data_IF_318393160752
#
_entry.id   IF_318393160752
#
_cell.length_a   1.000
_cell.length_b   1.000
_cell.length_c   1.000
_cell.angle_alpha   90.00
_cell.angle_beta   90.00
_cell.angle_gamma   90.00
#
_symmetry.space_group_name_H-M   'P 1'
#
loop_
_entity.id
_entity.type
_entity.pdbx_description
1 polymer ?
#
# COMPACT_ATOMS: atom_id res chain seq x y z
N UNK A 1 47.63 11.29 -61.65
CA UNK A 1 47.48 11.39 -60.78
C UNK A 1 45.77 11.32 -60.07
N UNK A 2 44.92 10.37 -59.99
CA UNK A 2 43.35 10.27 -60.41
C UNK A 2 43.08 10.36 -58.72
N UNK A 3 42.13 10.99 -58.38
CA UNK A 3 41.48 11.46 -57.18
C UNK A 3 40.13 10.39 -57.45
N UNK A 4 39.90 9.46 -56.67
CA UNK A 4 38.31 8.75 -56.68
C UNK A 4 37.68 9.67 -55.43
N UNK A 5 36.73 9.74 -55.80
CA UNK A 5 35.40 10.38 -54.77
C UNK A 5 34.92 9.28 -54.05
N UNK A 6 34.84 8.86 -53.10
CA UNK A 6 33.65 7.92 -52.34
C UNK A 6 32.42 8.44 -51.91
N UNK A 7 31.43 7.70 -52.54
CA UNK A 7 30.08 7.81 -52.22
C UNK A 7 29.61 7.95 -50.59
N UNK A 8 29.03 8.88 -50.33
CA UNK A 8 28.41 9.18 -49.02
C UNK A 8 27.09 8.64 -48.86
N UNK A 9 26.87 7.19 -48.10
CA UNK A 9 25.72 6.64 -47.79
C UNK A 9 24.56 8.05 -46.95
N UNK A 10 23.35 7.14 -47.40
CA UNK A 10 22.05 8.07 -46.94
C UNK A 10 22.29 8.86 -45.38
N UNK A 11 22.03 9.64 -44.59
CA UNK A 11 21.55 9.47 -43.02
C UNK A 11 20.07 9.00 -43.29
N UNK A 12 19.88 7.78 -42.22
CA UNK A 12 18.70 7.23 -41.68
C UNK A 12 18.12 8.24 -41.23
N UNK A 13 17.05 9.00 -41.31
CA UNK A 13 15.91 9.67 -40.56
C UNK A 13 15.61 8.70 -39.70
N UNK A 14 15.84 8.87 -38.29
CA UNK A 14 15.76 8.89 -37.19
C UNK A 14 13.87 8.97 -36.98
N UNK A 15 13.04 8.03 -36.96
CA UNK A 15 11.32 8.12 -36.26
C UNK A 15 11.37 8.37 -34.95
N UNK A 16 11.28 9.41 -34.42
CA UNK A 16 10.89 9.66 -33.12
C UNK A 16 9.57 9.78 -33.43
N UNK A 17 9.42 8.23 -33.01
CA UNK A 17 8.26 7.77 -32.19
C UNK A 17 7.86 8.61 -30.49
N UNK A 18 7.29 10.32 -30.22
CA UNK A 18 7.24 10.66 -29.16
C UNK A 18 6.06 9.47 -28.77
N UNK A 19 6.72 8.52 -27.65
CA UNK A 19 5.87 7.85 -26.78
C UNK A 19 4.39 8.40 -26.86
N UNK A 20 3.63 8.15 -26.91
CA UNK A 20 2.01 8.89 -26.45
C UNK A 20 2.33 8.69 -24.82
N UNK A 21 2.02 9.99 -24.60
CA UNK A 21 1.84 10.39 -22.79
C UNK A 21 0.82 9.40 -22.27
N UNK A 22 0.93 8.48 -21.53
CA UNK A 22 -0.51 7.74 -20.69
C UNK A 22 -1.14 8.61 -20.50
N UNK A 23 -2.36 8.91 -20.26
CA UNK A 23 -3.36 9.73 -19.64
C UNK A 23 -3.03 9.50 -17.58
N UNK A 24 -3.22 10.47 -16.97
CA UNK A 24 -2.67 10.30 -15.89
C UNK A 24 -3.68 9.54 -15.43
N UNK A 25 -2.72 8.95 -14.36
CA UNK A 25 -4.40 7.58 -13.42
C UNK A 25 -4.74 8.58 -13.04
N UNK A 26 -6.08 8.02 -12.56
CA UNK A 26 -7.38 8.76 -12.16
C UNK A 26 -7.24 8.51 -10.55
N UNK A 27 -7.55 9.27 -9.62
CA UNK A 27 -8.10 8.97 -8.06
C UNK A 27 -9.21 10.15 -7.76
N UNK A 28 -9.99 9.23 -7.50
CA UNK A 28 -11.44 9.43 -7.02
C UNK A 28 -12.02 9.79 -5.56
N UNK A 29 -11.70 11.17 -5.38
CA UNK A 29 -12.01 11.23 -3.82
C UNK A 29 -13.71 11.69 -3.42
N UNK A 30 -14.18 11.53 -2.36
CA UNK A 30 -14.98 12.07 -1.59
C UNK A 30 -15.07 12.70 -0.03
N UNK A 31 -15.43 13.56 0.83
CA UNK A 31 -15.52 14.00 1.87
C UNK A 31 -16.28 13.36 3.05
N UNK A 32 -17.18 12.91 2.13
CA UNK A 32 -18.06 11.71 3.21
C UNK A 32 -17.46 10.60 3.26
N UNK A 33 -16.70 10.81 4.79
CA UNK A 33 -16.19 9.61 5.35
C UNK A 33 -17.34 8.63 6.32
N UNK A 34 -18.29 8.07 5.26
CA UNK A 34 -19.49 7.16 5.63
C UNK A 34 -19.30 6.04 5.04
N UNK A 35 -20.30 4.60 5.18
CA UNK A 35 -20.32 4.26 4.22
C UNK A 35 -20.97 4.37 2.94
N UNK A 36 -21.54 5.20 2.96
CA UNK A 36 -22.34 5.68 1.45
C UNK A 36 -20.89 6.61 0.65
N UNK A 37 -20.03 6.98 1.68
CA UNK A 37 -18.17 7.91 0.44
C UNK A 37 -18.00 6.25 0.12
N UNK A 38 -17.25 5.66 0.90
CA UNK A 38 -16.81 4.40 0.84
C UNK A 38 -17.15 3.89 -0.64
N UNK A 39 -18.52 3.38 -0.60
CA UNK A 39 -19.26 2.95 -1.78
C UNK A 39 -19.14 3.79 -2.52
N UNK A 40 -19.33 4.96 -2.81
CA UNK A 40 -18.96 5.68 -3.76
C UNK A 40 -18.01 5.82 -4.75
N UNK A 41 -16.39 5.92 -4.05
CA UNK A 41 -15.27 5.75 -4.80
C UNK A 41 -15.06 4.46 -4.98
N UNK A 42 -15.36 3.37 -4.67
CA UNK A 42 -15.84 2.31 -5.24
C UNK A 42 -16.32 2.31 -6.25
N UNK A 43 -17.50 2.54 -6.22
CA UNK A 43 -18.28 2.62 -7.57
C UNK A 43 -17.58 3.30 -8.78
N UNK A 44 -17.14 4.49 -8.06
CA UNK A 44 -16.09 5.40 -9.03
C UNK A 44 -14.85 4.57 -10.14
N UNK A 45 -14.56 3.71 -9.50
CA UNK A 45 -13.37 2.46 -10.10
C UNK A 45 -13.58 2.65 -11.38
N UNK A 46 -14.97 2.21 -11.24
CA UNK A 46 -14.97 1.07 -12.55
C UNK A 46 -14.95 -0.41 -13.09
N UNK A 47 -14.16 -0.85 -11.87
CA UNK A 47 -13.54 -2.15 -11.47
C UNK A 47 -14.30 -2.93 -10.58
N UNK A 48 -15.29 -4.03 -10.84
CA UNK A 48 -15.69 -4.89 -9.85
C UNK A 48 -14.65 -5.79 -8.83
N UNK A 49 -14.71 -5.69 -7.76
CA UNK A 49 -13.79 -7.05 -7.03
C UNK A 49 -14.84 -8.43 -7.15
N UNK A 50 -14.61 -8.96 -8.19
CA UNK A 50 -15.12 -10.25 -8.64
C UNK A 50 -14.06 -11.73 -8.28
N UNK A 51 -15.13 -12.76 -7.69
CA UNK A 51 -14.33 -13.89 -7.60
C UNK A 51 -14.48 -14.52 -6.64
N UNK A 52 -14.46 -16.02 -6.76
CA UNK A 52 -15.11 -16.92 -5.78
C UNK A 52 -14.51 -16.95 -4.37
N UNK A 53 -13.30 -16.18 -3.90
CA UNK A 53 -12.05 -15.96 -3.34
C UNK A 53 -11.79 -14.33 -3.43
N UNK A 54 -12.39 -13.07 -2.21
CA UNK A 54 -12.12 -11.89 -2.37
C UNK A 54 -11.60 -11.55 -1.21
N UNK A 55 -10.03 -11.45 -1.52
CA UNK A 55 -9.46 -10.60 0.07
C UNK A 55 -9.87 -8.82 -0.02
N UNK A 56 -10.01 -8.69 1.11
CA UNK A 56 -9.81 -7.08 1.60
C UNK A 56 -9.04 -7.29 2.57
N UNK A 57 -7.81 -6.66 2.18
CA UNK A 57 -6.57 -5.99 3.03
C UNK A 57 -6.75 -4.68 3.56
N UNK A 58 -6.81 -4.88 4.66
CA UNK A 58 -6.41 -3.79 6.12
C UNK A 58 -5.25 -4.05 6.57
N UNK A 59 -5.81 -3.31 7.80
CA UNK A 59 -5.16 -3.31 9.13
C UNK A 59 -6.00 -3.77 10.30
N UNK A 60 -6.34 -5.08 11.04
CA UNK A 60 -6.77 -5.03 12.12
C UNK A 60 -6.68 -4.01 13.34
N UNK A 61 -5.25 -3.54 13.46
CA UNK A 61 -5.17 -2.71 14.76
C UNK A 61 -4.22 -3.68 15.81
N UNK A 62 -3.41 -2.95 16.39
CA UNK A 62 -2.68 -3.25 17.71
C UNK A 62 -3.84 -3.46 18.68
N UNK A 63 -3.93 -4.57 19.70
CA UNK A 63 -4.30 -4.56 20.86
C UNK A 63 -4.76 -3.13 21.85
N UNK A 64 -5.09 -2.60 22.18
CA UNK A 64 -5.13 -1.14 23.07
C UNK A 64 -4.99 -0.19 22.10
N UNK A 65 -4.85 -0.20 20.85
CA UNK A 65 -4.93 1.06 19.94
C UNK A 65 -6.68 0.96 19.51
N UNK A 66 -7.18 2.21 18.76
CA UNK A 66 -8.53 2.21 18.38
C UNK A 66 -8.08 3.39 17.27
N UNK A 67 -7.33 3.78 16.86
CA UNK A 67 -7.19 4.99 15.19
C UNK A 67 -7.46 3.74 13.90
N UNK A 68 -7.47 2.95 14.12
CA UNK A 68 -7.73 1.69 13.20
C UNK A 68 -9.19 2.08 12.20
N UNK A 69 -9.01 1.36 11.12
CA UNK A 69 -10.51 1.43 10.66
C UNK A 69 -11.81 0.68 11.13
N UNK A 70 -12.76 1.88 11.35
CA UNK A 70 -13.62 0.89 12.10
C UNK A 70 -14.68 0.57 11.00
N UNK A 71 -14.89 -1.07 11.82
CA UNK A 71 -15.74 -2.04 11.13
C UNK A 71 -17.27 -1.19 10.71
N UNK A 72 -17.81 -0.39 11.32
CA UNK A 72 -19.15 0.49 11.01
C UNK A 72 -19.16 0.97 9.55
N UNK A 73 -17.34 1.60 9.57
CA UNK A 73 -17.39 2.37 8.49
C UNK A 73 -17.54 1.59 6.89
N UNK A 74 -16.63 -0.06 6.88
CA UNK A 74 -16.28 -0.74 5.92
C UNK A 74 -17.19 -1.87 5.50
N UNK A 75 -17.83 -2.48 6.92
CA UNK A 75 -18.86 -3.27 6.87
C UNK A 75 -19.17 -3.37 5.63
N UNK A 76 -20.35 -2.59 5.51
CA UNK A 76 -21.40 -2.88 4.12
C UNK A 76 -20.28 -2.98 2.56
N UNK A 77 -19.12 -2.55 2.37
CA UNK A 77 -18.48 -2.76 1.42
C UNK A 77 -17.50 -3.83 1.80
N UNK A 78 -17.45 -4.53 2.52
CA UNK A 78 -16.98 -5.80 2.46
C UNK A 78 -17.92 -6.50 2.40
N UNK A 79 -18.68 -6.94 3.24
CA UNK A 79 -20.55 -7.44 2.17
C UNK A 79 -20.52 -7.51 0.96
N UNK A 80 -20.91 -6.67 0.42
CA UNK A 80 -20.62 -5.86 -0.37
C UNK A 80 -19.92 -6.92 -1.79
N UNK A 81 -18.49 -6.72 -1.58
CA UNK A 81 -17.69 -7.98 -2.44
C UNK A 81 -17.90 -9.45 -1.68
N UNK A 82 -18.13 -9.90 -0.58
CA UNK A 82 -18.15 -11.14 -0.27
C UNK A 82 -16.84 -11.55 0.96
N UNK A 83 -16.04 -10.06 0.74
CA UNK A 83 -14.71 -10.33 1.38
C UNK A 83 -14.60 -11.10 2.25
N UNK A 84 -12.95 -11.54 2.46
CA UNK A 84 -12.84 -12.18 3.67
C UNK A 84 -11.53 -11.36 4.11
N UNK A 85 -11.55 -10.45 5.15
CA UNK A 85 -10.67 -9.88 5.61
C UNK A 85 -9.18 -10.84 5.83
N UNK A 86 -8.03 -9.90 5.07
CA UNK A 86 -7.05 -10.90 5.19
C UNK A 86 -5.58 -10.11 5.87
N UNK A 87 -5.03 -10.56 6.65
CA UNK A 87 -3.62 -10.25 7.35
C UNK A 87 -2.65 -11.31 7.46
N UNK A 88 -1.34 -10.25 7.44
CA UNK A 88 -0.25 -11.83 8.14
C UNK A 88 0.19 -11.23 9.26
N UNK A 89 0.34 -12.29 10.16
CA UNK A 89 1.39 -11.84 11.68
C UNK A 89 2.26 -10.59 11.47
N UNK A 90 2.92 -10.37 13.18
CA UNK A 90 3.85 -9.08 13.01
C UNK A 90 5.50 -9.96 13.10
N UNK A 91 6.18 -8.99 12.60
CA UNK A 91 7.55 -9.74 12.83
C UNK A 91 7.86 -9.09 14.46
N UNK A 92 7.41 -8.07 14.67
CA UNK A 92 7.84 -7.27 15.69
C UNK A 92 8.02 -7.23 17.39
N UNK A 93 7.16 -8.77 17.42
CA UNK A 93 6.36 -8.96 18.58
C UNK A 93 5.12 -8.35 18.68
N UNK A 94 4.31 -8.29 19.63
CA UNK A 94 3.05 -7.77 19.97
C UNK A 94 1.92 -8.51 20.30
N UNK A 95 0.37 -7.81 20.10
CA UNK A 95 -0.83 -8.88 20.32
C UNK A 95 -0.77 -9.36 19.28
N UNK A 96 -0.21 -9.42 18.01
CA UNK A 96 -0.44 -10.18 16.14
C UNK A 96 1.13 -10.70 16.03
N UNK A 97 1.05 -10.86 16.63
CA UNK A 97 3.24 -12.11 16.24
C UNK A 97 2.64 -13.48 16.36
N UNK A 98 1.15 -14.08 17.13
CA UNK A 98 0.95 -15.17 16.56
C UNK A 98 -0.71 -15.21 16.34
N UNK A 99 -0.82 -16.07 15.27
CA UNK A 99 -2.32 -16.86 14.66
C UNK A 99 -3.19 -16.52 15.71
N UNK A 100 -3.52 -16.90 16.46
CA UNK A 100 -4.05 -16.96 17.71
C UNK A 100 -4.85 -15.52 18.08
N UNK A 101 -3.58 -14.90 18.95
CA UNK A 101 -3.68 -13.73 19.15
C UNK A 101 -4.28 -12.99 18.19
N UNK A 102 -3.54 -12.84 17.30
CA UNK A 102 -3.99 -11.93 16.11
C UNK A 102 -5.40 -11.92 15.58
N UNK A 103 -5.98 -13.69 15.76
CA UNK A 103 -7.57 -13.92 15.36
C UNK A 103 -8.39 -13.06 16.74
N UNK A 104 -8.05 -13.11 17.88
CA UNK A 104 -8.41 -12.55 19.08
C UNK A 104 -8.62 -10.80 18.75
N UNK A 105 -7.56 -10.65 18.22
CA UNK A 105 -7.44 -9.05 18.24
C UNK A 105 -8.17 -8.30 17.36
N UNK A 106 -8.43 -9.12 15.82
CA UNK A 106 -9.71 -9.18 14.87
C UNK A 106 -11.22 -8.97 15.58
N UNK A 107 -11.28 -10.11 16.63
CA UNK A 107 -12.83 -10.52 16.83
C UNK A 107 -12.46 -9.35 18.19
N UNK A 108 -11.77 -8.86 18.86
CA UNK A 108 -11.83 -8.02 20.25
C UNK A 108 -12.12 -6.52 19.58
N UNK A 109 -11.83 -6.16 18.00
CA UNK A 109 -12.44 -5.00 17.26
C UNK A 109 -13.32 -5.15 16.34
N UNK A 110 -14.32 -6.10 16.27
CA UNK A 110 -15.38 -6.21 16.14
C UNK A 110 -15.45 -6.61 14.23
N UNK A 111 -14.36 -6.79 13.21
CA UNK A 111 -13.83 -7.41 12.39
C UNK A 111 -14.59 -8.70 12.17
N UNK A 112 -14.52 -9.61 12.81
CA UNK A 112 -15.60 -11.10 12.58
C UNK A 112 -17.11 -10.88 12.38
N UNK A 113 -17.33 -10.11 13.13
CA UNK A 113 -18.81 -9.84 13.37
C UNK A 113 -19.37 -8.81 11.64
N UNK A 114 -18.20 -8.49 11.22
CA UNK A 114 -19.08 -7.95 9.31
C UNK A 114 -18.20 -9.24 8.67
N UNK A 115 -16.72 -10.20 8.33
CA UNK A 115 -16.71 -10.74 7.89
C UNK A 115 -15.69 -12.24 7.98
N UNK A 116 -15.55 -13.15 7.64
CA UNK A 116 -14.29 -14.04 7.51
C UNK A 116 -13.13 -13.11 7.95
N UNK A 117 -12.23 -13.65 8.84
CA UNK A 117 -10.63 -13.16 8.94
C UNK A 117 -9.61 -14.48 8.66
N UNK A 118 -8.85 -13.86 7.92
CA UNK A 118 -7.62 -14.95 7.10
C UNK A 118 -6.45 -14.29 7.35
N UNK A 119 -5.35 -14.89 8.36
CA UNK A 119 -4.00 -14.95 8.73
C UNK A 119 -3.70 -15.54 7.82
N UNK A 120 -3.36 -15.00 6.51
CA UNK A 120 -2.61 -15.58 5.23
C UNK A 120 -1.25 -16.60 5.32
N UNK A 121 -0.39 -16.04 6.42
CA UNK A 121 0.67 -16.86 7.10
C UNK A 121 0.66 -17.95 8.22
N UNK A 122 -0.57 -17.79 8.28
CA UNK A 122 -1.11 -19.11 9.43
C UNK A 122 -0.22 -20.57 9.62
N UNK A 123 -0.41 -21.31 8.21
CA UNK A 123 0.06 -22.51 7.67
C UNK A 123 1.16 -22.40 6.11
N UNK A 124 1.88 -21.15 6.36
CA UNK A 124 3.49 -21.23 6.30
C UNK A 124 3.36 -19.99 4.95
N UNK A 125 4.40 -19.88 4.13
CA UNK A 125 4.75 -18.92 3.34
C UNK A 125 4.80 -19.11 1.73
N UNK A 126 5.07 -18.74 1.13
CA UNK A 126 5.07 -18.49 -0.42
C UNK A 126 6.45 -17.02 -1.13
N UNK A 127 7.22 -17.54 -1.64
CA UNK A 127 7.86 -16.80 -2.49
C UNK A 127 7.40 -16.03 -3.79
N UNK A 128 7.08 -14.69 -4.08
CA UNK A 128 6.51 -14.09 -5.33
C UNK A 128 8.04 -13.35 -5.95
N UNK A 129 8.06 -13.49 -6.94
CA UNK A 129 9.29 -12.69 -7.74
C UNK A 129 9.40 -11.38 -7.55
N UNK A 130 10.25 -10.57 -7.52
CA UNK A 130 10.38 -9.18 -7.74
C UNK A 130 11.56 -9.53 -9.05
N UNK A 131 10.79 -8.72 -10.18
CA UNK A 131 11.35 -8.51 -11.23
C UNK A 131 12.60 -6.89 -11.35
N UNK A 132 13.57 -7.41 -11.46
CA UNK A 132 14.59 -6.21 -11.58
C UNK A 132 14.51 -5.52 -10.28
N UNK A 133 14.25 -6.33 -8.89
CA UNK A 133 14.60 -5.85 -7.77
C UNK A 133 16.26 -5.37 -7.66
N UNK A 134 16.48 -4.61 -6.95
CA UNK A 134 17.55 -3.73 -6.66
C UNK A 134 17.95 -4.45 -5.24
N UNK A 135 17.49 -4.65 -4.22
CA UNK A 135 17.23 -5.02 -2.82
C UNK A 135 16.41 -6.82 -3.13
N UNK A 136 15.70 -6.68 -3.22
CA UNK A 136 14.98 -8.25 -2.95
C UNK A 136 14.50 -8.52 -4.68
N UNK A 137 14.64 -10.20 -4.33
CA UNK A 137 15.01 -10.72 -5.08
C UNK A 137 13.56 -11.52 -5.44
N UNK A 138 12.94 -11.76 -4.64
CA UNK A 138 11.10 -11.98 -4.06
C UNK A 138 10.66 -11.36 -2.82
N UNK A 139 9.48 -11.77 -3.01
CA UNK A 139 8.46 -10.77 -1.64
C UNK A 139 8.21 -12.09 -0.72
N UNK A 140 8.66 -12.10 0.60
CA UNK A 140 7.76 -13.85 1.17
C UNK A 140 6.23 -12.90 1.61
N UNK A 141 5.09 -13.98 1.03
CA UNK A 141 4.19 -13.69 1.57
C UNK A 141 3.46 -15.17 2.34
N UNK A 142 2.22 -14.67 2.85
CA UNK A 142 1.92 -15.86 3.55
C UNK A 142 1.22 -16.90 2.38
N UNK A 143 1.00 -18.33 2.81
CA UNK A 143 0.87 -19.26 1.73
C UNK A 143 -0.52 -18.98 1.67
N UNK A 144 -1.57 -18.31 1.86
CA UNK A 144 -3.04 -18.45 1.58
C UNK A 144 -3.31 -17.32 0.61
N UNK A 145 -2.34 -16.31 0.51
CA UNK A 145 -2.59 -14.91 -1.00
C UNK A 145 -2.91 -15.49 -2.04
N UNK A 146 -1.89 -16.66 -2.72
CA UNK A 146 -1.93 -16.93 -4.12
C UNK A 146 -3.81 -17.33 -4.30
N UNK A 147 -4.31 -17.77 -3.35
CA UNK A 147 -6.04 -18.45 -3.44
C UNK A 147 -6.19 -17.68 -3.86
N UNK A 148 -6.52 -16.14 -3.83
CA UNK A 148 -7.51 -15.16 -3.64
C UNK A 148 -7.53 -14.92 -5.57
N UNK A 149 -8.77 -14.63 -5.62
CA UNK A 149 -8.77 -14.24 -6.83
C UNK A 149 -8.87 -12.60 -7.64
N UNK A 150 -8.87 -12.02 -6.23
CA UNK A 150 -9.12 -10.57 -6.23
C UNK A 150 -8.87 -9.73 -5.16
N UNK A 151 -8.55 -8.83 -4.83
CA UNK A 151 -8.06 -8.04 -3.67
C UNK A 151 -8.45 -6.72 -3.89
N UNK A 152 -9.06 -6.50 -2.81
CA UNK A 152 -9.32 -5.36 -2.76
C UNK A 152 -8.95 -4.28 -1.24
N UNK A 153 -7.81 -3.55 -1.84
CA UNK A 153 -7.01 -2.87 -0.42
C UNK A 153 -7.23 -1.89 0.13
N UNK A 154 -7.68 -1.95 1.56
CA UNK A 154 -8.42 -0.79 2.20
C UNK A 154 -7.32 -0.25 3.15
N UNK A 155 -6.70 0.53 2.85
CA UNK A 155 -5.41 2.01 3.55
C UNK A 155 -6.20 2.48 4.73
N UNK A 156 -5.94 2.49 5.87
CA UNK A 156 -5.97 4.17 6.30
C UNK A 156 -4.54 4.50 6.32
N UNK A 157 -4.60 5.83 5.44
CA UNK A 157 -3.53 6.43 5.49
C UNK A 157 -3.31 7.40 7.23
N UNK A 158 -1.90 7.36 7.20
CA UNK A 158 -1.22 7.56 8.13
C UNK A 158 -0.21 8.42 8.32
N UNK A 159 0.67 8.49 9.57
CA UNK A 159 1.75 8.59 9.80
C UNK A 159 2.54 6.64 9.98
N UNK A 160 3.68 6.68 10.03
CA UNK A 160 4.53 5.37 10.02
C UNK A 160 6.04 5.76 10.58
N UNK A 161 6.18 5.12 11.68
CA UNK A 161 7.40 5.53 12.21
C UNK A 161 8.99 5.48 11.61
N UNK A 162 9.17 3.98 10.91
CA UNK A 162 9.80 4.07 10.05
C UNK A 162 9.91 4.36 8.37
N UNK A 163 8.66 4.30 7.90
CA UNK A 163 8.48 4.74 6.40
C UNK A 163 7.76 5.99 6.21
N UNK A 164 7.72 7.11 7.22
CA UNK A 164 7.36 8.16 7.16
C UNK A 164 5.90 8.16 7.40
N UNK A 165 5.25 7.57 6.47
CA UNK A 165 3.25 7.35 6.08
C UNK A 165 3.49 6.13 5.95
N UNK A 166 2.02 5.60 6.02
CA UNK A 166 1.23 4.43 5.63
C UNK A 166 -0.07 4.32 4.47
N UNK A 167 0.32 4.09 3.69
CA UNK A 167 -0.92 4.12 2.15
C UNK A 167 -1.29 2.29 1.70
N UNK A 168 -1.41 2.95 0.50
CA UNK A 168 -1.81 1.67 -0.76
C UNK A 168 -0.53 0.93 -0.48
N UNK A 169 0.98 1.57 -0.55
CA UNK A 169 1.90 1.05 -1.06
C UNK A 169 2.27 -0.02 0.18
N UNK A 170 2.71 0.34 0.99
CA UNK A 170 2.82 -0.06 2.76
C UNK A 170 2.32 -1.53 2.85
N UNK A 171 0.73 -1.28 2.55
CA UNK A 171 -0.26 -2.19 2.81
C UNK A 171 -0.40 -3.49 1.94
N UNK A 172 0.02 -3.31 0.85
CA UNK A 172 0.24 -4.40 0.15
C UNK A 172 1.60 -4.86 0.08
N UNK A 173 2.73 -4.11 0.42
CA UNK A 173 3.96 -4.59 0.52
C UNK A 173 4.12 -5.45 2.46
N UNK A 174 4.14 -4.50 3.11
CA UNK A 174 4.76 -4.99 4.83
C UNK A 174 3.29 -5.66 4.92
N UNK A 175 2.12 -5.04 4.68
CA UNK A 175 0.56 -6.35 4.95
C UNK A 175 0.38 -7.22 4.79
N UNK A 176 1.33 -7.75 3.33
CA UNK A 176 1.17 -9.17 2.67
C UNK A 176 1.95 -9.86 3.24
N UNK A 177 2.99 -9.55 3.20
CA UNK A 177 4.13 -10.23 3.91
C UNK A 177 3.90 -10.90 4.93
N UNK A 178 4.64 -11.90 4.95
CA UNK A 178 4.60 -13.10 5.81
C UNK A 178 5.50 -12.55 7.13
N UNK A 179 5.50 -13.07 8.56
CA UNK A 179 6.46 -12.53 9.52
C UNK A 179 7.94 -12.62 8.94
N UNK A 180 8.00 -13.41 8.54
CA UNK A 180 9.72 -13.49 7.85
C UNK A 180 9.85 -12.62 6.93
N UNK A 181 8.88 -12.22 5.97
CA UNK A 181 8.99 -11.57 4.54
C UNK A 181 8.85 -9.77 5.08
N UNK A 182 8.23 -9.68 6.10
CA UNK A 182 8.58 -8.21 7.02
C UNK A 182 10.12 -8.12 7.55
N UNK A 183 10.72 -9.55 8.00
CA UNK A 183 11.76 -9.27 8.21
C UNK A 183 12.85 -8.87 7.04
N UNK A 184 12.25 -9.64 6.01
CA UNK A 184 13.31 -9.74 4.78
C UNK A 184 12.85 -8.17 3.98
N UNK A 185 11.62 -7.93 3.74
CA UNK A 185 11.52 -6.03 3.44
C UNK A 185 12.37 -4.68 4.29
N UNK A 186 12.08 -5.66 5.87
CA UNK A 186 12.53 -3.95 6.83
C UNK A 186 14.18 -3.98 6.90
N UNK A 187 15.08 -5.46 6.42
CA UNK A 187 16.46 -5.33 6.13
C UNK A 187 16.91 -5.19 4.73
N UNK A 188 16.28 -4.69 4.10
CA UNK A 188 16.64 -4.75 2.18
C UNK A 188 17.12 -6.17 1.63
N UNK A 189 16.50 -7.31 2.33
CA UNK A 189 16.87 -8.56 1.64
C UNK A 189 18.36 -9.01 2.11
N UNK A 190 18.99 -8.43 3.81
CA UNK A 190 19.58 -8.82 4.84
C UNK A 190 19.39 -10.49 5.32
N UNK A 191 18.08 -10.58 5.85
CA UNK A 191 17.54 -11.52 6.62
C UNK A 191 15.77 -11.68 6.74
N UNK A 192 16.02 -13.03 7.05
CA UNK A 192 14.21 -13.59 6.77
C UNK A 192 13.82 -13.97 8.48
N UNK A 193 15.32 -14.01 9.03
CA UNK A 193 14.97 -14.17 10.34
C UNK A 193 14.50 -13.19 10.96
N UNK A 194 13.38 -13.28 12.17
CA UNK A 194 12.75 -11.84 13.14
C UNK A 194 13.26 -11.60 14.01
N UNK A 195 14.50 -13.00 14.53
CA UNK A 195 15.16 -12.18 15.40
C UNK A 195 16.34 -11.80 15.49
N UNK A 196 16.71 -11.57 14.29
CA UNK A 196 17.76 -10.75 13.34
C UNK A 196 17.46 -9.23 13.25
N UNK A 197 16.32 -9.36 12.53
CA UNK A 197 15.38 -7.81 12.05
C UNK A 197 15.94 -6.82 12.58
N UNK A 198 15.91 -6.36 14.01
CA UNK A 198 16.65 -4.77 14.08
C UNK A 198 18.07 -4.64 14.52
N UNK A 199 18.82 -5.93 14.29
CA UNK A 199 20.22 -6.14 14.01
C UNK A 199 20.94 -5.72 12.84
N UNK A 200 19.56 -6.03 11.94
CA UNK A 200 20.26 -6.38 10.49
C UNK A 200 19.65 -4.43 9.54
N UNK A 201 18.82 -4.02 9.62
CA UNK A 201 18.36 -2.54 9.41
C UNK A 201 19.57 -2.30 8.45
N UNK A 202 18.98 -1.76 7.33
CA UNK A 202 19.73 -0.63 5.83
C UNK A 202 19.84 0.28 5.75
N UNK A 203 19.90 1.18 5.90
CA UNK A 203 20.24 2.73 4.83
C UNK A 203 18.64 2.55 5.19
N UNK A 204 18.27 4.35 5.57
CA UNK A 204 16.58 4.28 5.30
C UNK A 204 16.06 4.38 4.07
N UNK A 205 16.92 4.69 2.86
CA UNK A 205 16.21 4.54 1.77
C UNK A 205 16.18 3.51 0.96
N UNK A 206 17.15 2.37 1.13
CA UNK A 206 16.94 0.97 1.00
C UNK A 206 15.68 0.52 1.29
N UNK A 207 15.38 0.85 2.73
CA UNK A 207 14.51 0.21 3.02
C UNK A 207 13.15 0.36 2.43
N UNK A 208 13.04 1.92 1.99
CA UNK A 208 11.95 2.52 1.33
C UNK A 208 11.93 1.65 -0.17
N UNK A 209 12.91 1.59 -0.58
CA UNK A 209 12.87 0.55 -2.06
C UNK A 209 12.41 -0.60 -2.07
N UNK A 210 13.17 -1.04 -1.02
CA UNK A 210 12.68 -2.45 -0.33
C UNK A 210 11.31 -2.53 -0.30
N UNK A 211 10.66 -1.70 0.53
CA UNK A 211 8.98 -1.68 0.63
C UNK A 211 8.42 -1.35 -0.86
N UNK A 212 8.91 -0.94 -1.83
CA UNK A 212 8.54 -0.10 -2.84
C UNK A 212 8.47 -2.09 -3.92
N UNK A 213 9.62 -2.44 -3.79
CA UNK A 213 9.83 -3.86 -4.45
C UNK A 213 9.04 -4.86 -4.29
N UNK A 214 9.18 -5.12 -2.69
CA UNK A 214 7.98 -6.26 -2.18
C UNK A 214 6.56 -5.91 -3.10
N UNK A 215 5.85 -4.41 -2.94
CA UNK A 215 4.83 -4.20 -3.78
C UNK A 215 4.29 -4.27 -5.07
N UNK A 216 5.73 -4.53 -5.99
CA UNK A 216 5.65 -4.71 -6.92
C UNK A 216 5.55 -6.21 -7.28
N UNK A 217 5.65 -6.82 -6.51
CA UNK A 217 5.47 -8.66 -6.89
C UNK A 217 3.95 -8.57 -6.61
N UNK A 218 3.12 -8.03 -5.23
CA UNK A 218 1.99 -8.37 -5.55
C UNK A 218 1.48 -7.38 -6.41
N UNK A 219 1.81 -6.34 -7.01
CA UNK A 219 0.95 -5.61 -8.25
C UNK A 219 1.07 -6.85 -9.53
N UNK A 220 2.49 -7.46 -9.86
CA UNK A 220 2.61 -8.12 -10.89
C UNK A 220 1.88 -9.52 -10.75
N UNK A 221 1.56 -10.16 -9.42
CA UNK A 221 1.18 -11.33 -9.21
C UNK A 221 -0.43 -10.98 -9.25
N UNK A 222 -1.18 -9.92 -8.93
CA UNK A 222 -2.47 -9.75 -9.20
C UNK A 222 -2.92 -9.01 -10.31
N UNK A 223 -2.05 -8.71 -11.28
CA UNK A 223 -2.45 -7.52 -12.39
C UNK A 223 -3.62 -6.98 -12.67
N UNK A 224 -4.98 -6.79 -12.87
CA UNK A 224 -6.07 -6.10 -13.00
C UNK A 224 -6.94 -6.29 -12.14
N UNK A 225 -6.37 -7.63 -11.18
CA UNK A 225 -7.02 -8.64 -9.60
C UNK A 225 -6.98 -7.55 -8.66
N UNK A 226 -6.97 -6.63 -8.67
CA UNK A 226 -6.63 -5.73 -7.82
C UNK A 226 -7.31 -4.03 -7.44
N UNK A 227 -7.55 -3.83 -6.82
CA UNK A 227 -8.04 -1.83 -6.34
C UNK A 227 -7.27 -1.28 -4.89
N UNK A 228 -7.31 -0.15 -4.73
CA UNK A 228 -6.70 0.61 -3.82
C UNK A 228 -7.88 2.00 -3.14
N UNK A 229 -8.30 1.62 -2.08
CA UNK A 229 -9.04 2.62 -1.47
C UNK A 229 -8.16 3.06 0.14
N UNK A 230 -7.93 4.69 -0.10
CA UNK A 230 -7.40 4.68 1.59
C UNK A 230 -8.43 5.84 1.96
N UNK A 231 -8.51 5.13 3.47
CA UNK A 231 -9.60 6.32 3.83
C UNK A 231 -8.45 7.19 4.81
N UNK A 232 -8.19 8.84 4.64
CA UNK A 232 -8.01 9.88 5.22
C UNK A 232 -8.65 10.18 6.83
N UNK A 233 -8.52 9.64 7.51
CA UNK A 233 -9.42 9.76 9.12
C UNK A 233 -8.20 9.46 10.03
N UNK A 234 -8.74 9.99 11.47
CA UNK A 234 -7.76 9.74 12.38
C UNK A 234 -6.25 9.83 11.93
N UNK A 235 -6.07 11.15 11.00
CA UNK A 235 -4.64 10.91 10.91
C UNK A 235 -3.47 11.20 11.67
N UNK A 236 -3.12 10.00 12.59
CA UNK A 236 -2.18 9.78 13.27
C UNK A 236 -0.98 10.08 12.89
N UNK A 237 0.16 10.26 13.50
CA UNK A 237 1.42 10.13 13.12
C UNK A 237 2.28 8.94 13.46
N UNK A 238 1.37 8.28 14.08
CA UNK A 238 1.78 6.11 14.52
C UNK A 238 0.80 5.83 13.79
N UNK A 239 1.39 4.33 13.27
CA UNK A 239 0.51 3.18 12.71
C UNK A 239 -0.59 2.71 13.98
N UNK A 240 -1.27 1.87 13.50
CA UNK A 240 -2.31 1.02 13.57
C UNK A 240 -1.48 -0.39 14.15
N UNK A 241 -0.20 -0.28 13.86
CA UNK A 241 0.86 -1.42 14.42
C UNK A 241 0.96 -0.97 16.28
N UNK A 242 0.82 0.42 16.29
CA UNK A 242 1.06 0.36 17.74
C UNK A 242 0.01 0.36 18.60
N UNK A 243 0.39 -0.23 20.05
CA UNK A 243 -0.87 -0.61 21.31
C UNK A 243 -1.25 1.39 21.66
N UNK A 244 0.33 2.00 21.53
CA UNK A 244 -0.23 3.41 22.24
C UNK A 244 -0.16 4.41 20.84
N UNK A 245 -0.93 4.57 20.16
CA UNK A 245 -0.42 5.67 19.10
C UNK A 245 -1.03 7.40 19.63
N UNK A 246 0.13 8.07 19.27
CA UNK A 246 -0.43 8.97 19.49
C UNK A 246 -1.70 9.94 19.06
N UNK A 247 -2.82 10.90 19.76
CA UNK A 247 -4.15 11.18 18.95
C UNK A 247 -3.77 11.53 17.93
N UNK A 248 -4.15 11.78 16.77
CA UNK A 248 -4.23 12.77 15.33
C UNK A 248 -4.57 13.89 16.13
N UNK A 249 -3.42 14.29 15.30
CA UNK A 249 -3.52 16.32 15.48
C UNK A 249 -3.92 17.55 14.62
N UNK A 250 -4.62 16.40 13.08
CA UNK A 250 -4.80 17.26 12.13
C UNK A 250 -6.44 16.60 11.91
N UNK A 251 -7.43 17.54 11.26
CA UNK A 251 -9.02 16.74 10.82
C UNK A 251 -8.85 15.93 10.07
N UNK A 252 -9.67 14.93 10.02
CA UNK A 252 -9.99 13.64 8.79
C UNK A 252 -9.73 15.23 7.32
N UNK A 253 -9.88 14.02 6.11
CA UNK A 253 -9.79 14.55 5.26
C UNK A 253 -10.65 14.09 3.91
N UNK A 254 -11.03 12.72 4.03
CA UNK A 254 -11.81 11.68 2.86
C UNK A 254 -10.88 10.60 2.47
N UNK A 255 -12.26 10.20 1.89
CA UNK A 255 -12.09 8.84 1.35
C UNK A 255 -11.36 9.01 -0.55
N UNK A 256 -10.56 8.11 -0.54
CA UNK A 256 -9.84 8.14 -2.02
C UNK A 256 -9.85 6.67 -2.37
N UNK A 257 -9.96 7.09 -3.98
CA UNK A 257 -10.05 5.28 -4.52
C UNK A 257 -8.97 5.68 -5.91
N UNK A 258 -8.50 4.84 -6.18
CA UNK A 258 -7.77 4.30 -8.13
C UNK A 258 -7.26 3.20 -8.42
N UNK A 259 -6.98 2.82 -9.12
CA UNK A 259 -6.51 1.80 -9.53
C UNK A 259 -4.97 1.90 -9.75
N UNK A 260 -4.48 2.80 -9.52
CA UNK A 260 -2.81 3.25 -9.42
C UNK A 260 -2.30 3.20 -7.86
N UNK A 261 -1.55 2.39 -7.34
CA UNK A 261 -1.44 2.68 -6.04
C UNK A 261 -0.61 4.16 -5.54
N UNK A 262 0.46 4.34 -6.92
CA UNK A 262 1.31 5.31 -6.50
C UNK A 262 0.71 6.78 -6.72
N UNK A 263 -0.24 6.34 -7.44
CA UNK A 263 -1.00 7.89 -7.26
C UNK A 263 -1.69 8.30 -6.39
N UNK A 264 -2.70 6.82 -5.88
CA UNK A 264 -3.52 6.92 -4.75
C UNK A 264 -2.57 8.06 -3.80
N UNK A 265 -1.26 7.18 -3.32
CA UNK A 265 -0.69 7.31 -2.09
C UNK A 265 -0.05 8.69 -2.14
N UNK A 266 0.24 9.50 -3.48
CA UNK A 266 0.74 10.59 -3.97
C UNK A 266 -0.63 11.37 -3.31
N UNK A 267 -1.48 11.25 -3.96
CA UNK A 267 -2.38 12.00 -3.60
C UNK A 267 -3.01 12.36 -2.15
N UNK A 268 -2.64 11.02 -1.45
CA UNK A 268 -2.94 11.37 0.22
C UNK A 268 -1.78 12.19 0.66
N UNK A 269 -0.47 12.10 0.04
CA UNK A 269 0.54 12.89 0.80
C UNK A 269 0.05 14.51 0.34
N UNK A 270 0.00 14.64 -1.18
CA UNK A 270 -0.52 16.21 -1.58
C UNK A 270 -1.36 16.97 -0.91
N UNK A 271 -2.70 15.88 -0.29
CA UNK A 271 -3.72 16.45 0.14
C UNK A 271 -3.19 16.78 1.93
N UNK A 272 -2.33 15.99 2.64
CA UNK A 272 -2.15 16.78 3.65
C UNK A 272 -1.19 17.89 3.72
N UNK A 273 0.28 17.82 2.81
CA UNK A 273 0.26 19.20 2.23
C UNK A 273 -0.57 20.40 1.90
N UNK A 274 -1.53 20.00 1.21
CA UNK A 274 -2.53 21.27 1.19
C UNK A 274 -3.47 21.83 2.47
N UNK A 275 -3.79 20.77 3.43
CA UNK A 275 -4.28 20.75 4.33
C UNK A 275 -4.24 22.28 4.91
N UNK A 276 -5.72 22.97 5.02
CA UNK A 276 -5.60 24.32 6.03
C UNK A 276 -5.45 24.17 7.20
N UNK A 277 -5.35 23.03 8.03
CA UNK A 277 -4.98 22.33 9.45
C UNK A 277 -3.82 22.85 9.60
N UNK A 278 -4.01 23.51 10.54
CA UNK A 278 -2.04 23.57 11.33
C UNK A 278 -1.63 22.42 12.07
N UNK A 279 -2.48 21.19 12.57
CA UNK A 279 -2.04 20.35 12.91
C UNK A 279 -1.32 19.43 12.24
N UNK A 280 -1.28 19.21 10.63
CA UNK A 280 -0.52 18.76 9.69
C UNK A 280 0.93 19.01 9.67
N UNK A 281 1.60 19.37 10.17
CA UNK A 281 2.99 19.80 10.25
C UNK A 281 3.68 18.91 10.93
N UNK A 282 2.66 18.50 12.09
CA UNK A 282 3.05 16.86 12.74
C UNK A 282 3.59 15.71 11.86
N UNK A 283 2.57 15.29 11.19
CA UNK A 283 2.26 14.30 10.21
C UNK A 283 3.17 14.67 8.58
N UNK A 284 3.50 16.06 8.43
CA UNK A 284 5.06 16.15 7.15
C UNK A 284 5.92 16.00 7.86
N UNK A 285 6.09 16.25 9.16
CA UNK A 285 7.72 16.05 9.96
C UNK A 285 7.77 15.04 9.76
N UNK A 286 7.05 13.90 10.73
CA UNK A 286 7.00 12.78 10.06
C UNK A 286 7.40 11.87 8.57
N UNK A 287 6.76 12.04 8.03
CA UNK A 287 6.78 12.53 6.76
C UNK A 287 8.46 12.35 5.90
N UNK A 288 8.86 13.73 6.04
CA UNK A 288 9.87 14.40 5.76
C UNK A 288 11.24 13.52 6.67
N UNK A 289 10.85 13.53 8.11
CA UNK A 289 12.37 12.85 8.73
C UNK A 289 12.45 11.46 8.56
N UNK A 290 11.59 10.74 7.72
CA UNK A 290 11.85 9.73 7.19
C UNK A 290 12.28 9.09 5.64
N UNK A 291 12.15 10.42 5.18
CA UNK A 291 12.13 10.75 3.81
C UNK A 291 11.09 9.77 3.25
N UNK A 292 9.91 9.79 3.38
CA UNK A 292 8.72 8.86 3.10
C UNK A 292 8.24 9.13 1.91
N UNK A 293 8.74 10.47 1.08
CA UNK A 293 8.38 10.30 -0.51
C UNK A 293 9.02 9.73 -1.46
N UNK A 294 10.26 9.00 -1.09
CA UNK A 294 11.02 8.60 -1.39
C UNK A 294 10.77 6.93 -1.93
N UNK A 295 9.72 6.25 -1.07
CA UNK A 295 8.69 4.98 -1.35
C UNK A 295 8.26 5.28 -2.65
N UNK A 296 7.36 6.60 -3.00
CA UNK A 296 6.48 6.67 -4.21
C UNK A 296 7.60 7.21 -5.80
N UNK A 297 8.68 7.51 -4.99
CA UNK A 297 9.93 8.16 -6.42
C UNK A 297 10.30 6.37 -7.09
N UNK A 298 10.88 5.66 -5.94
CA UNK A 298 11.24 4.24 -6.38
C UNK A 298 9.82 3.37 -7.08
N UNK A 299 8.82 3.49 -6.62
CA UNK A 299 7.43 2.68 -6.80
C UNK A 299 7.67 3.16 -8.36
N UNK A 300 7.73 4.40 -8.63
CA UNK A 300 7.42 4.85 -10.09
C UNK A 300 8.35 4.47 -10.69
N UNK A 301 9.48 5.03 -10.27
CA UNK A 301 10.56 4.51 -11.36
C UNK A 301 10.60 3.21 -11.50
N UNK A 302 10.35 2.64 -10.69
CA UNK A 302 10.35 1.03 -11.06
C UNK A 302 9.35 0.13 -11.59
N UNK A 303 8.39 1.30 -11.98
CA UNK A 303 7.17 1.15 -12.80
C UNK A 303 6.24 0.29 -12.72
N UNK A 304 5.30 0.13 -11.24
CA UNK A 304 4.38 -0.15 -10.27
C UNK A 304 3.34 0.68 -10.62
N UNK A 305 3.91 2.01 -11.19
CA UNK A 305 2.50 3.42 -11.38
C UNK A 305 3.00 4.72 -11.71
N UNK A 306 2.23 5.67 -11.56
CA UNK A 306 2.67 7.40 -11.56
C UNK A 306 2.61 8.14 -10.49
N UNK A 307 3.08 8.66 -9.98
CA UNK A 307 2.92 9.75 -9.20
C UNK A 307 2.20 11.28 -9.91
N UNK A 308 2.47 11.09 -11.25
CA UNK A 308 1.06 11.73 -12.24
C UNK A 308 -0.24 11.65 -12.41
N UNK A 309 -1.32 12.56 -11.44
CA UNK A 309 -3.02 11.79 -11.31
C UNK A 309 -3.94 12.84 -11.67
N UNK A 310 -4.71 12.44 -12.11
CA UNK A 310 -6.31 13.24 -12.21
C UNK A 310 -6.77 13.39 -10.94
N UNK A 311 -7.27 14.34 -9.95
CA UNK A 311 -8.33 13.95 -8.98
C UNK A 311 -9.69 14.15 -9.30
N UNK A 312 -10.61 13.58 -9.36
CA UNK A 312 -11.73 13.58 -9.50
C UNK A 312 -12.56 13.57 -8.31
N UNK A 313 -13.02 14.85 -7.83
CA UNK A 313 -14.20 15.25 -6.85
C UNK A 313 -15.58 15.16 -7.01
N UNK A 314 -15.52 13.93 -6.21
CA UNK A 314 -17.29 13.08 -6.46
C UNK A 314 -18.43 14.03 -5.92
N UNK A 315 -17.48 14.60 -4.43
CA UNK A 315 -18.80 15.97 -3.90
C UNK A 315 -19.49 17.56 -4.93
N UNK A 316 -18.85 16.97 -5.89
CA UNK A 316 -19.06 18.14 -7.07
C UNK A 316 -20.25 18.04 -7.96
#
# INVERSE_FOLDING_TARGET
>A
MFCISRPQAPCASGNDKKAAEAAPAKVYMTRDISPAGMKAVYEALGRKAEGKKVAVKLSTGEPGGNNFLQPALIGDLVKSVKGTIVECNTAYGGGRAKTEDHLKAAADHGFTAIAPVDIMDAEGEVRLPVEGGRHLKYDIVGSHFPEYDFVVVLSHFKGHAMGGFGGAIKNISIGIASSAGKAWIHSAGKTEDTEKLWSSLPAQDDFLESMAEAAKAIAAHCGERILYISVMNNLSVDCDCDAHPEPPRMGDIGILASLDPVALDQACVDLVYASPDEGKVHLIERMESRHGIHTLEHAEAIGIGSRQYELVDLDK
#
